data_IF_248637743345
#
_entry.id   IF_248637743345
#
_cell.length_a   1.000
_cell.length_b   1.000
_cell.length_c   1.000
_cell.angle_alpha   90.00
_cell.angle_beta   90.00
_cell.angle_gamma   90.00
#
_symmetry.space_group_name_H-M   'P 1'
#
loop_
_entity.id
_entity.type
_entity.pdbx_description
1 polymer ?
#
# COMPACT_ATOMS: atom_id res chain seq x y z
N UNK A 1 58.13 7.16 26.50
CA UNK A 1 57.26 6.55 26.27
C UNK A 1 56.22 6.93 25.61
N UNK A 2 55.44 6.13 24.24
CA UNK A 2 54.71 6.06 23.37
C UNK A 2 53.35 6.11 24.26
N UNK A 3 53.10 6.82 24.68
CA UNK A 3 50.90 7.57 24.87
C UNK A 3 50.67 6.63 23.58
N UNK A 4 49.75 5.14 23.69
CA UNK A 4 48.69 4.51 22.98
C UNK A 4 47.54 5.09 23.51
N UNK A 5 46.85 5.77 22.69
CA UNK A 5 45.08 6.19 22.35
C UNK A 5 44.63 5.38 21.84
N UNK A 6 43.74 4.63 22.81
CA UNK A 6 42.92 3.90 22.56
C UNK A 6 41.95 4.22 22.07
N UNK A 7 41.54 4.05 21.06
CA UNK A 7 40.36 4.62 20.47
C UNK A 7 39.65 3.53 20.50
N UNK A 8 38.28 3.06 21.67
CA UNK A 8 37.61 2.83 21.47
C UNK A 8 36.53 3.13 20.90
N UNK A 9 36.49 2.26 19.60
CA UNK A 9 35.67 2.83 18.74
C UNK A 9 34.21 1.50 19.43
N UNK A 10 33.84 2.30 20.19
CA UNK A 10 32.25 1.53 20.62
C UNK A 10 31.84 1.05 19.29
N UNK A 11 31.59 0.22 18.87
CA UNK A 11 30.31 -0.72 18.27
C UNK A 11 29.51 -1.34 19.04
N UNK A 12 28.85 0.37 19.36
CA UNK A 12 27.50 -0.28 19.48
C UNK A 12 26.81 -0.56 18.07
N UNK A 13 26.40 -1.71 18.27
CA UNK A 13 25.56 -2.40 17.54
C UNK A 13 24.32 -1.71 17.37
N UNK A 14 24.59 -1.15 16.35
CA UNK A 14 23.10 0.05 16.10
C UNK A 14 22.52 -0.89 15.40
N UNK A 15 21.42 -1.68 16.10
CA UNK A 15 20.10 -2.54 15.09
C UNK A 15 19.94 -1.64 13.78
N UNK A 16 20.50 -1.91 12.72
CA UNK A 16 20.15 -1.11 11.59
C UNK A 16 18.77 -1.86 10.51
N UNK A 17 17.92 -0.73 10.28
CA UNK A 17 16.96 -0.88 9.63
C UNK A 17 16.60 0.10 8.63
N UNK A 18 16.48 0.09 7.07
CA UNK A 18 15.84 1.09 6.47
C UNK A 18 14.25 1.36 6.41
N UNK A 19 13.64 2.02 5.45
CA UNK A 19 12.19 2.93 5.62
C UNK A 19 12.18 2.58 4.09
N UNK A 20 10.89 2.34 3.89
CA UNK A 20 10.57 1.88 2.04
C UNK A 20 9.00 3.08 2.25
N UNK A 21 8.92 4.14 1.55
CA UNK A 21 7.98 4.81 1.62
C UNK A 21 7.38 4.56 -0.22
N UNK A 22 5.61 5.03 0.04
CA UNK A 22 4.89 4.69 -0.97
C UNK A 22 3.93 6.33 -1.01
N UNK A 23 4.29 7.01 -2.17
CA UNK A 23 3.78 7.60 -3.00
C UNK A 23 2.55 6.91 -4.25
N UNK A 24 1.74 8.46 -4.56
CA UNK A 24 0.92 7.76 -5.28
C UNK A 24 0.55 8.99 -6.70
N UNK A 25 0.16 9.95 -6.09
CA UNK A 25 -0.19 11.37 -6.83
C UNK A 25 1.16 12.54 -6.42
N UNK A 26 0.89 13.25 -7.51
CA UNK A 26 2.28 14.57 -7.43
C UNK A 26 1.50 15.65 -8.09
N UNK A 27 1.08 17.12 -7.05
CA UNK A 27 0.84 17.88 -7.43
C UNK A 27 -0.54 18.18 -8.22
N UNK A 28 -0.98 17.31 -7.67
CA UNK A 28 -2.80 16.81 -7.98
C UNK A 28 -3.95 17.35 -6.93
N UNK A 29 -4.19 18.34 -7.25
CA UNK A 29 -5.09 18.75 -5.89
C UNK A 29 -6.58 18.56 -5.96
N UNK A 30 -6.90 17.94 -7.22
CA UNK A 30 -8.18 17.17 -6.91
C UNK A 30 -8.03 15.63 -6.04
N UNK A 31 -7.12 15.28 -5.47
CA UNK A 31 -7.05 13.79 -5.00
C UNK A 31 -6.46 14.17 -3.92
N UNK A 32 -6.89 15.01 -2.93
CA UNK A 32 -5.70 15.38 -1.67
C UNK A 32 -5.67 14.04 -0.57
N UNK A 33 -5.85 12.98 -0.49
CA UNK A 33 -6.31 11.86 0.43
C UNK A 33 -4.77 11.32 -0.67
N UNK A 34 -4.46 11.44 -1.66
CA UNK A 34 -3.87 10.69 -1.94
C UNK A 34 -2.26 11.50 -3.13
N UNK A 35 -2.63 12.30 -2.98
CA UNK A 35 -1.53 13.69 -3.17
C UNK A 35 -0.80 13.82 -2.45
N UNK A 36 1.06 14.20 -2.99
CA UNK A 36 1.77 14.99 -2.41
C UNK A 36 2.16 16.02 -3.34
N UNK A 37 1.98 17.51 -2.44
CA UNK A 37 2.35 18.39 -3.32
C UNK A 37 3.94 18.73 -3.57
N UNK A 38 4.39 19.10 -4.91
CA UNK A 38 5.80 18.59 -5.24
C UNK A 38 6.77 19.75 -3.96
N UNK A 39 6.20 20.54 -3.19
CA UNK A 39 6.64 21.31 -2.17
C UNK A 39 6.80 20.65 -1.10
N UNK A 40 5.79 19.90 -1.05
CA UNK A 40 5.79 18.75 0.34
C UNK A 40 7.04 17.74 0.28
N UNK A 41 7.18 17.40 -1.52
CA UNK A 41 7.85 15.96 -1.80
C UNK A 41 9.67 16.66 -1.74
N UNK A 42 9.69 17.65 -2.52
CA UNK A 42 10.73 18.41 -1.50
C UNK A 42 11.60 18.75 -0.99
N UNK A 43 10.71 19.25 0.54
CA UNK A 43 10.72 19.07 1.96
C UNK A 43 11.50 17.76 1.98
N UNK A 44 11.18 16.46 2.04
CA UNK A 44 11.13 15.59 2.64
C UNK A 44 12.36 15.01 1.81
N UNK A 45 12.51 15.66 0.39
CA UNK A 45 14.21 14.66 0.32
C UNK A 45 15.75 16.01 0.51
N UNK A 46 14.89 17.14 0.94
CA UNK A 46 16.09 17.99 1.49
C UNK A 46 16.09 17.32 3.22
N UNK A 47 14.92 16.53 3.64
CA UNK A 47 15.29 16.27 5.26
C UNK A 47 16.14 14.97 4.95
N UNK A 48 15.91 14.66 4.12
CA UNK A 48 16.79 12.90 4.20
C UNK A 48 17.98 13.61 3.68
N UNK A 49 18.64 14.47 2.67
CA UNK A 49 19.60 14.70 2.48
C UNK A 49 20.36 15.50 3.86
N UNK A 50 19.74 16.59 3.84
CA UNK A 50 20.43 16.84 5.41
C UNK A 50 20.47 16.25 6.84
N UNK A 51 19.67 15.04 6.79
CA UNK A 51 19.59 14.34 8.40
C UNK A 51 20.55 12.52 7.83
N UNK A 52 21.23 12.80 6.76
CA UNK A 52 22.25 11.61 6.38
C UNK A 52 21.36 10.38 5.96
N UNK A 53 20.27 10.43 5.51
CA UNK A 53 19.91 9.34 4.61
C UNK A 53 19.70 9.21 3.58
N UNK A 54 20.17 8.11 2.83
CA UNK A 54 20.92 7.48 2.03
C UNK A 54 19.73 7.29 0.66
N UNK A 55 19.02 7.93 -0.21
CA UNK A 55 17.94 7.17 -1.08
C UNK A 55 18.34 6.11 -1.67
N UNK A 56 18.20 4.99 -1.66
CA UNK A 56 18.81 3.76 -2.07
C UNK A 56 17.70 2.96 -3.44
N UNK A 57 18.23 2.23 -4.62
CA UNK A 57 17.14 1.17 -5.04
C UNK A 57 16.59 0.45 -3.99
N UNK A 58 14.80 -0.17 -4.16
CA UNK A 58 14.53 -1.24 -3.37
C UNK A 58 15.26 -2.56 -3.32
N UNK A 59 15.66 -2.59 -4.61
CA UNK A 59 16.45 -3.82 -4.68
C UNK A 59 17.78 -4.07 -3.99
N UNK A 60 18.66 -2.78 -3.55
CA UNK A 60 19.71 -3.16 -2.32
C UNK A 60 18.89 -3.49 -1.19
N UNK A 61 17.71 -2.84 -0.97
CA UNK A 61 17.64 -3.52 0.73
C UNK A 61 17.06 -4.92 0.20
N UNK A 62 16.26 -4.75 -0.65
CA UNK A 62 16.26 -6.39 -0.80
C UNK A 62 17.01 -7.56 -0.88
N UNK A 63 18.35 -7.24 -1.65
CA UNK A 63 19.36 -7.89 -1.56
C UNK A 63 19.92 -8.08 -0.40
N UNK A 64 20.17 -7.29 0.89
CA UNK A 64 20.55 -7.30 2.29
C UNK A 64 19.36 -8.56 2.65
N UNK A 65 18.17 -8.01 2.56
CA UNK A 65 17.05 -9.19 3.27
C UNK A 65 17.65 -10.75 2.56
N UNK A 66 17.36 -10.32 1.61
CA UNK A 66 17.65 -11.86 0.86
C UNK A 66 18.90 -12.91 1.29
N UNK A 67 19.95 -12.10 1.45
CA UNK A 67 20.90 -12.55 1.91
C UNK A 67 21.19 -12.33 3.74
N UNK A 68 20.42 -12.36 4.32
CA UNK A 68 20.43 -12.01 5.79
C UNK A 68 21.74 -11.13 6.65
N UNK A 69 22.00 -10.26 5.91
CA UNK A 69 22.56 -9.27 5.85
C UNK A 69 22.12 -8.18 6.76
N UNK A 70 22.77 -7.38 7.67
CA UNK A 70 22.54 -6.04 8.75
C UNK A 70 21.94 -5.43 7.10
N UNK A 71 20.90 -4.53 7.56
CA UNK A 71 20.18 -3.48 6.18
C UNK A 71 20.39 -2.03 7.21
N UNK A 72 21.31 -1.30 6.59
CA UNK A 72 21.67 0.35 7.46
C UNK A 72 20.17 0.83 7.76
N UNK A 73 20.34 1.64 8.84
CA UNK A 73 19.44 2.79 9.15
C UNK A 73 19.29 3.88 8.97
N UNK A 74 19.48 4.15 8.21
CA UNK A 74 19.82 5.78 7.42
C UNK A 74 19.36 5.74 5.52
N UNK A 75 19.26 4.03 5.33
CA UNK A 75 18.63 3.51 3.99
C UNK A 75 16.83 4.33 4.11
N UNK A 76 16.75 4.82 2.61
CA UNK A 76 15.78 4.55 2.33
C UNK A 76 15.26 4.56 0.98
N UNK A 77 13.84 3.78 0.92
CA UNK A 77 13.94 3.03 -0.59
C UNK A 77 12.33 4.00 -1.11
N UNK A 78 12.00 4.36 -2.43
CA UNK A 78 10.75 5.07 -2.92
C UNK A 78 10.00 4.28 -3.36
N UNK A 79 9.45 4.35 -3.34
CA UNK A 79 8.42 3.38 -4.50
C UNK A 79 6.89 4.77 -4.81
N UNK A 80 6.11 4.01 -6.03
CA UNK A 80 5.32 4.59 -6.15
C UNK A 80 4.50 3.99 -7.09
N UNK A 81 2.84 3.92 -6.11
CA UNK A 81 1.82 2.92 -6.53
C UNK A 81 1.07 3.50 -7.77
N UNK A 82 0.20 2.74 -8.58
CA UNK A 82 -0.61 3.00 -9.39
C UNK A 82 -0.41 3.50 -10.81
N UNK A 83 0.75 4.13 -10.88
CA UNK A 83 1.28 4.35 -12.01
C UNK A 83 0.31 6.42 -12.58
N UNK A 84 0.10 6.80 -12.06
CA UNK A 84 -0.72 7.83 -12.25
C UNK A 84 -0.27 8.91 -13.47
N UNK A 85 -0.30 9.37 -14.29
CA UNK A 85 0.00 10.64 -14.71
C UNK A 85 0.72 11.74 -14.50
N UNK A 86 0.18 12.00 -13.27
CA UNK A 86 0.69 13.03 -12.21
C UNK A 86 2.41 13.20 -11.73
N UNK A 87 2.86 11.42 -11.89
CA UNK A 87 4.16 11.21 -11.31
C UNK A 87 5.13 11.53 -13.07
N UNK A 88 4.56 11.35 -14.13
CA UNK A 88 5.33 11.82 -14.74
C UNK A 88 5.37 13.45 -15.48
N UNK A 89 4.61 13.88 -15.46
CA UNK A 89 4.23 15.35 -15.37
C UNK A 89 4.92 15.80 -14.57
N UNK A 90 4.67 15.84 -12.83
CA UNK A 90 5.43 16.65 -12.17
C UNK A 90 6.19 16.14 -11.26
N UNK A 91 6.35 14.75 -10.76
CA UNK A 91 7.30 13.79 -9.93
C UNK A 91 8.26 13.64 -10.34
N UNK A 92 8.57 13.40 -11.60
CA UNK A 92 9.29 12.32 -12.33
C UNK A 92 10.63 13.42 -12.05
N UNK A 93 11.15 14.68 -12.64
CA UNK A 93 11.39 16.02 -12.82
C UNK A 93 12.73 15.63 -11.44
N UNK A 94 11.75 15.85 -10.42
CA UNK A 94 12.41 16.41 -9.07
C UNK A 94 13.13 15.04 -8.54
N UNK A 95 12.47 13.80 -8.90
CA UNK A 95 13.38 12.53 -8.28
C UNK A 95 14.53 12.42 -9.06
N UNK A 96 14.74 12.96 -10.34
CA UNK A 96 15.84 13.15 -11.55
C UNK A 96 17.00 14.39 -10.65
N UNK A 97 16.39 15.44 -10.37
CA UNK A 97 17.21 16.63 -10.25
C UNK A 97 17.53 16.48 -8.90
N UNK A 98 17.23 15.58 -7.97
CA UNK A 98 17.78 14.82 -6.60
C UNK A 98 18.76 13.49 -6.89
N UNK A 99 18.55 12.97 -8.21
CA UNK A 99 19.41 11.93 -8.08
C UNK A 99 18.73 10.57 -7.52
N UNK A 100 17.51 10.44 -6.72
CA UNK A 100 16.84 9.73 -6.15
C UNK A 100 16.40 8.71 -7.05
N UNK A 101 16.91 7.41 -6.63
CA UNK A 101 15.97 6.39 -7.07
C UNK A 101 14.76 5.61 -6.61
N UNK A 102 13.89 5.27 -7.74
CA UNK A 102 12.62 5.20 -7.04
C UNK A 102 12.03 3.59 -7.92
N UNK A 103 10.96 3.05 -7.46
CA UNK A 103 10.28 2.18 -7.59
C UNK A 103 8.81 2.29 -8.41
N UNK A 104 8.21 2.01 -9.66
CA UNK A 104 6.77 2.71 -10.21
C UNK A 104 6.43 1.24 -10.25
N UNK A 105 4.95 1.15 -9.83
CA UNK A 105 4.19 0.16 -9.55
C UNK A 105 3.15 0.03 -10.33
N UNK A 106 2.79 -0.61 -11.48
CA UNK A 106 2.14 -0.53 -12.58
C UNK A 106 0.40 -0.82 -12.23
N UNK A 107 -0.78 0.03 -12.40
CA UNK A 107 -1.93 -0.81 -12.71
C UNK A 107 -2.29 -0.98 -13.92
N UNK A 108 -1.75 -1.98 -14.46
CA UNK A 108 -2.23 -2.62 -15.83
C UNK A 108 -2.84 -2.63 -16.66
N UNK A 109 -4.48 -2.09 -15.84
CA UNK A 109 -5.66 -2.50 -16.63
C UNK A 109 -5.43 -0.83 -16.97
N UNK A 110 -5.68 -0.19 -16.17
CA UNK A 110 -5.97 1.57 -16.47
C UNK A 110 -4.74 1.74 -17.69
N UNK A 111 -3.62 1.33 -17.27
CA UNK A 111 -2.73 1.77 -18.37
C UNK A 111 -3.06 1.27 -19.62
N UNK A 112 -3.15 0.40 -19.91
CA UNK A 112 -3.82 -0.76 -20.70
C UNK A 112 -4.55 -0.14 -21.69
N UNK A 113 -5.61 0.19 -20.54
CA UNK A 113 -6.87 1.17 -21.04
C UNK A 113 -7.07 2.55 -21.71
N UNK A 114 -5.58 2.69 -21.46
CA UNK A 114 -5.36 4.06 -21.84
C UNK A 114 -6.40 5.11 -20.78
N UNK A 115 -6.96 4.51 -19.61
CA UNK A 115 -7.53 5.49 -18.56
C UNK A 115 -6.99 7.12 -18.58
N UNK A 116 -7.63 8.18 -18.48
CA UNK A 116 -7.26 9.31 -18.95
C UNK A 116 -6.19 9.98 -17.83
N UNK A 117 -6.07 9.94 -16.22
CA UNK A 117 -5.05 9.73 -15.78
C UNK A 117 -4.04 9.48 -15.02
N UNK A 118 -3.89 7.71 -15.84
CA UNK A 118 -2.71 7.33 -15.70
C UNK A 118 -1.75 7.57 -16.83
N UNK A 119 -0.34 6.71 -16.95
CA UNK A 119 0.63 6.52 -17.37
C UNK A 119 0.15 6.19 -18.25
N UNK A 120 0.80 6.18 -19.99
CA UNK A 120 0.85 5.34 -21.13
C UNK A 120 2.10 4.14 -21.58
N UNK A 121 1.73 3.51 -21.74
CA UNK A 121 3.06 1.96 -21.84
C UNK A 121 4.54 2.98 -22.14
N UNK A 122 4.29 3.85 -23.31
CA UNK A 122 5.68 4.84 -23.38
C UNK A 122 6.30 6.09 -22.44
N UNK A 123 5.22 6.15 -21.87
CA UNK A 123 5.94 6.78 -20.18
C UNK A 123 6.18 6.26 -19.45
N UNK A 124 5.92 5.16 -19.41
CA UNK A 124 6.34 3.95 -18.19
C UNK A 124 7.67 3.45 -18.92
N UNK A 125 7.93 3.33 -20.33
CA UNK A 125 9.30 2.74 -20.50
C UNK A 125 10.09 3.84 -20.57
N UNK A 126 9.77 4.89 -20.83
CA UNK A 126 10.90 6.37 -20.62
C UNK A 126 11.38 6.55 -19.40
N UNK A 127 10.03 6.56 -18.29
CA UNK A 127 10.16 6.57 -16.58
C UNK A 127 11.49 4.82 -16.17
N UNK A 128 11.19 4.38 -17.08
CA UNK A 128 12.24 3.20 -17.03
C UNK A 128 13.80 3.16 -16.96
N UNK A 129 14.23 4.49 -17.45
CA UNK A 129 15.48 4.84 -17.78
C UNK A 129 15.97 5.56 -16.27
N UNK A 130 15.34 6.23 -15.44
CA UNK A 130 15.52 6.32 -14.02
C UNK A 130 15.03 6.07 -13.20
N UNK A 131 14.65 4.80 -12.82
CA UNK A 131 13.98 3.80 -12.01
C UNK A 131 13.64 2.50 -12.19
N UNK A 132 13.38 1.87 -11.41
CA UNK A 132 12.75 0.26 -11.62
C UNK A 132 11.06 0.35 -11.71
N UNK A 133 10.91 -0.40 -12.51
CA UNK A 133 9.01 -0.87 -12.59
C UNK A 133 8.76 -2.46 -12.15
N UNK A 134 7.90 -2.59 -11.43
CA UNK A 134 7.00 -3.23 -10.69
C UNK A 134 5.90 -3.34 -11.45
N UNK A 135 5.27 -4.36 -10.58
CA UNK A 135 3.72 -4.75 -10.75
C UNK A 135 2.59 -4.55 -10.10
N UNK A 136 1.74 -3.97 -10.22
CA UNK A 136 0.43 -3.54 -8.83
C UNK A 136 -0.78 -4.39 -9.26
N UNK A 137 -1.16 -5.54 -9.78
CA UNK A 137 -1.53 -6.31 -10.47
C UNK A 137 -2.82 -5.89 -11.70
N UNK A 138 -3.41 -6.92 -12.11
CA UNK A 138 -4.13 -5.79 -13.36
C UNK A 138 -5.25 -5.15 -13.25
N UNK A 139 -6.09 -5.73 -12.29
CA UNK A 139 -7.35 -5.05 -11.94
C UNK A 139 -7.36 -4.02 -10.62
N UNK A 140 -6.22 -3.56 -10.47
CA UNK A 140 -6.54 -3.27 -8.59
C UNK A 140 -7.30 -3.46 -7.51
N UNK A 141 -7.91 -4.48 -8.09
CA UNK A 141 -8.94 -5.54 -6.65
C UNK A 141 -8.53 -6.04 -5.69
N UNK A 142 -9.54 -5.56 -4.27
CA UNK A 142 -8.96 -6.15 -3.85
C UNK A 142 -9.19 -7.49 -3.34
N UNK A 143 -7.40 -7.94 -3.14
CA UNK A 143 -7.72 -9.61 -3.68
C UNK A 143 -7.87 -10.31 -2.93
N UNK A 144 -7.96 -10.29 -1.57
CA UNK A 144 -8.63 -10.74 -0.48
C UNK A 144 -9.89 -11.28 -0.27
N UNK A 145 -10.80 -10.44 -1.75
CA UNK A 145 -12.34 -10.41 -1.95
C UNK A 145 -12.10 -10.84 -3.29
N UNK A 146 -11.85 -11.75 -3.66
CA UNK A 146 -11.79 -12.88 -4.73
C UNK A 146 -11.16 -14.18 -4.57
N UNK A 147 -11.25 -14.86 -5.57
CA UNK A 147 -11.43 -16.42 -5.34
C UNK A 147 -9.84 -16.22 -6.07
N UNK A 148 -9.13 -17.83 -5.53
CA UNK A 148 -7.53 -17.99 -5.35
C UNK A 148 -7.43 -18.31 -7.00
N UNK A 149 -8.45 -18.71 -7.92
CA UNK A 149 -8.17 -18.37 -9.23
C UNK A 149 -8.37 -17.34 -9.81
N UNK A 150 -9.18 -16.69 -9.60
CA UNK A 150 -8.95 -15.11 -9.74
C UNK A 150 -8.00 -13.84 -9.27
N UNK A 151 -7.12 -13.94 -8.17
CA UNK A 151 -6.08 -13.80 -7.63
C UNK A 151 -5.26 -13.84 -8.96
N UNK A 152 -4.68 -15.66 -9.21
CA UNK A 152 -4.12 -16.08 -10.07
C UNK A 152 -4.21 -15.06 -11.73
N UNK A 153 -5.46 -15.59 -11.96
CA UNK A 153 -5.49 -15.32 -13.42
C UNK A 153 -5.41 -13.63 -13.57
N UNK A 154 -5.56 -12.78 -12.43
CA UNK A 154 -5.24 -11.59 -12.96
C UNK A 154 -3.80 -10.56 -12.83
N UNK A 155 -3.04 -11.21 -11.68
CA UNK A 155 -1.84 -11.84 -11.61
C UNK A 155 -1.10 -11.77 -13.03
N UNK A 156 -1.11 -13.24 -13.23
CA UNK A 156 -1.05 -13.71 -14.75
C UNK A 156 -1.23 -12.50 -15.96
N UNK A 157 -2.29 -11.99 -16.23
CA UNK A 157 -2.47 -11.25 -17.04
C UNK A 157 -1.48 -10.34 -17.31
N UNK A 158 -1.46 -9.69 -16.00
CA UNK A 158 -0.26 -8.63 -15.72
C UNK A 158 0.46 -8.83 -16.00
N UNK A 159 0.81 -9.70 -15.18
CA UNK A 159 2.49 -10.31 -15.54
C UNK A 159 2.79 -10.52 -17.12
N UNK A 160 2.13 -11.54 -17.15
CA UNK A 160 2.16 -11.52 -18.78
C UNK A 160 2.05 -10.24 -19.79
N UNK A 161 0.87 -9.26 -19.81
CA UNK A 161 1.21 -8.02 -20.30
C UNK A 161 2.19 -7.32 -19.90
N UNK A 162 2.75 -7.26 -18.91
CA UNK A 162 3.98 -6.03 -17.92
C UNK A 162 4.89 -6.59 -19.54
N UNK A 163 5.24 -7.91 -18.75
CA UNK A 163 6.59 -8.52 -19.66
C UNK A 163 6.37 -8.28 -21.01
N UNK A 164 5.25 -8.82 -21.69
CA UNK A 164 5.42 -8.40 -23.60
C UNK A 164 5.44 -6.95 -23.62
N UNK A 165 5.00 -5.45 -22.71
CA UNK A 165 5.01 -4.67 -23.28
C UNK A 165 6.65 -3.78 -22.55
N UNK A 166 7.27 -3.76 -21.72
CA UNK A 166 8.86 -3.88 -21.06
C UNK A 166 9.60 -4.47 -21.69
N UNK A 167 9.37 -6.00 -22.07
CA UNK A 167 10.66 -6.38 -22.71
C UNK A 167 11.43 -7.16 -21.28
N UNK A 168 11.06 -7.21 -20.36
CA UNK A 168 11.44 -7.63 -19.42
C UNK A 168 10.44 -8.22 -17.72
N UNK A 169 10.41 -9.15 -16.90
CA UNK A 169 9.95 -9.79 -16.50
C UNK A 169 9.72 -8.54 -15.07
N UNK A 170 8.45 -8.40 -14.24
CA UNK A 170 8.47 -7.89 -13.15
C UNK A 170 9.21 -8.34 -11.70
N UNK A 171 10.11 -7.80 -11.28
CA UNK A 171 10.74 -8.61 -9.95
C UNK A 171 9.88 -8.23 -8.84
N UNK A 172 9.22 -7.61 -8.78
CA UNK A 172 8.60 -6.85 -7.20
C UNK A 172 7.12 -7.02 -7.79
N UNK A 173 6.12 -7.29 -6.67
CA UNK A 173 4.94 -6.94 -6.58
C UNK A 173 4.29 -6.51 -5.30
N UNK A 174 3.07 -5.43 -5.53
CA UNK A 174 2.97 -4.88 -4.38
C UNK A 174 0.98 -5.06 -4.58
N UNK A 175 0.55 -5.00 -3.14
CA UNK A 175 -0.45 -5.49 -3.04
C UNK A 175 -1.51 -4.38 -3.31
N UNK A 176 -2.89 -4.13 -4.05
CA UNK A 176 -3.32 -3.35 -3.99
C UNK A 176 -4.30 -3.20 -2.63
N UNK A 177 -4.07 -1.58 -2.35
CA UNK A 177 -4.37 -1.53 -0.34
C UNK A 177 -3.83 -1.87 0.61
N UNK A 178 -2.58 -2.45 -0.06
CA UNK A 178 -1.75 -3.14 1.05
C UNK A 178 -2.26 -4.42 2.01
N UNK A 179 -3.13 -4.94 0.60
CA UNK A 179 -4.17 -6.15 1.82
C UNK A 179 -3.88 -7.58 0.63
N UNK A 180 -4.07 -8.34 2.18
CA UNK A 180 -3.50 -9.98 1.18
C UNK A 180 -3.98 -10.96 3.23
N UNK A 181 -3.52 -11.73 2.37
CA UNK A 181 -4.06 -12.78 3.55
C UNK A 181 -3.11 -14.32 2.78
N UNK A 182 -3.28 -15.67 3.58
CA UNK A 182 -2.48 -16.85 3.03
C UNK A 182 -2.74 -17.14 1.80
N UNK A 183 -3.92 -16.86 1.15
CA UNK A 183 -4.64 -17.78 0.12
C UNK A 183 -3.95 -16.67 -1.24
N UNK A 184 -3.74 -15.16 -1.05
CA UNK A 184 -3.06 -14.51 -1.75
C UNK A 184 -1.78 -14.67 -1.77
N UNK A 185 -1.16 -14.38 -1.14
CA UNK A 185 0.12 -15.25 -0.65
C UNK A 185 1.04 -16.30 -1.60
N UNK A 186 0.03 -17.27 -1.42
CA UNK A 186 -0.04 -18.81 -1.83
C UNK A 186 0.07 -18.51 -3.45
N UNK A 187 -0.93 -17.66 -4.21
CA UNK A 187 -0.96 -17.95 -5.16
C UNK A 187 -0.29 -16.66 -6.26
N UNK A 188 -0.10 -15.64 -5.50
CA UNK A 188 1.67 -14.58 -5.75
C UNK A 188 2.80 -15.39 -5.62
N UNK A 189 3.16 -16.36 -4.85
CA UNK A 189 4.60 -17.11 -4.71
C UNK A 189 4.64 -18.67 -6.02
N UNK A 190 3.33 -18.57 -7.09
CA UNK A 190 3.36 -19.18 -8.51
C UNK A 190 4.14 -18.08 -9.37
N UNK A 191 4.53 -17.07 -9.39
CA UNK A 191 5.46 -15.89 -9.81
C UNK A 191 6.72 -15.92 -9.32
N UNK A 192 7.48 -15.40 -10.21
CA UNK A 192 9.28 -15.13 -10.35
C UNK A 192 9.25 -13.66 -9.40
N UNK A 193 8.61 -13.29 -8.36
CA UNK A 193 8.99 -12.50 -7.55
C UNK A 193 9.99 -12.32 -6.44
N UNK A 194 11.07 -11.68 -6.49
CA UNK A 194 11.90 -11.41 -5.30
C UNK A 194 11.98 -11.08 -4.12
N UNK A 195 10.43 -10.22 -4.19
CA UNK A 195 9.51 -9.75 -2.78
C UNK A 195 8.45 -9.10 -3.39
N UNK A 196 7.51 -9.34 -2.57
CA UNK A 196 6.13 -8.81 -2.22
C UNK A 196 5.92 -7.52 -1.18
N UNK A 197 4.89 -6.73 -1.55
CA UNK A 197 5.11 -5.30 -0.45
C UNK A 197 3.78 -5.09 0.13
N UNK A 198 3.64 -4.68 0.82
CA UNK A 198 2.67 -4.37 1.98
C UNK A 198 2.07 -2.57 2.16
N UNK A 199 1.46 -2.23 2.64
CA UNK A 199 1.56 -0.99 3.73
C UNK A 199 1.21 -0.86 5.20
N UNK A 200 1.90 -1.96 5.60
CA UNK A 200 2.33 -1.96 7.13
C UNK A 200 3.43 -1.10 7.69
N UNK A 201 3.00 0.09 8.38
CA UNK A 201 4.22 0.48 8.62
C UNK A 201 5.36 0.06 9.57
N UNK A 202 6.49 0.23 9.69
CA UNK A 202 8.00 0.09 10.77
C UNK A 202 9.02 -0.22 8.95
N UNK A 203 10.45 -0.56 10.07
CA UNK A 203 11.41 -0.47 9.39
C UNK A 203 11.58 -1.98 8.72
N UNK A 204 12.78 -2.26 7.60
CA UNK A 204 13.61 -3.33 7.32
C UNK A 204 14.24 -3.62 7.70
N UNK A 205 14.08 -5.33 8.01
CA UNK A 205 15.24 -5.46 8.91
C UNK A 205 15.69 -6.90 8.24
N UNK A 206 16.86 -7.38 8.34
CA UNK A 206 17.52 -9.09 8.07
C UNK A 206 16.53 -10.28 8.16
N UNK A 207 15.74 -10.24 9.00
CA UNK A 207 15.07 -10.56 9.57
C UNK A 207 13.17 -10.46 9.01
N UNK A 208 13.02 -9.10 8.01
CA UNK A 208 11.72 -8.92 7.00
C UNK A 208 11.81 -10.21 6.14
N UNK A 209 10.30 -10.57 5.75
CA UNK A 209 10.25 -11.63 4.95
C UNK A 209 10.05 -11.07 3.58
N UNK A 210 10.96 -11.63 2.28
CA UNK A 210 10.37 -11.35 1.44
C UNK A 210 8.96 -10.82 0.50
N UNK A 211 7.93 -11.93 1.17
CA UNK A 211 6.66 -11.57 0.48
C UNK A 211 5.54 -11.33 1.24
N UNK A 212 6.24 -9.99 2.31
CA UNK A 212 5.77 -9.30 3.81
C UNK A 212 6.34 -8.06 3.65
N UNK A 213 7.30 -7.32 2.72
CA UNK A 213 8.00 -6.23 2.98
C UNK A 213 7.13 -4.78 3.37
N UNK A 214 7.52 -4.33 4.36
CA UNK A 214 6.44 -3.29 4.89
C UNK A 214 7.09 -1.66 3.79
N UNK A 215 5.82 -0.93 3.72
CA UNK A 215 5.91 0.49 3.51
C UNK A 215 4.99 1.46 4.30
N UNK A 216 5.65 2.33 4.30
CA UNK A 216 5.11 3.66 5.10
C UNK A 216 4.25 4.74 4.05
N UNK A 217 3.21 5.13 3.99
CA UNK A 217 2.42 5.86 3.29
C UNK A 217 2.82 7.16 3.70
N UNK A 218 2.98 8.30 2.89
CA UNK A 218 3.99 9.76 2.62
C UNK A 218 2.90 10.13 1.41
N UNK A 219 1.65 10.42 2.18
CA UNK A 219 0.46 11.06 1.11
C UNK A 219 0.07 12.11 2.09
N UNK A 220 -0.30 13.23 1.64
CA UNK A 220 -0.96 14.48 1.95
C UNK A 220 0.35 15.46 2.75
N UNK A 221 0.09 15.96 3.75
CA UNK A 221 1.25 16.25 4.91
C UNK A 221 1.43 15.52 5.78
N UNK A 222 2.73 14.99 5.97
CA UNK A 222 3.44 14.04 6.39
C UNK A 222 4.51 14.63 7.40
N UNK A 223 4.94 14.24 8.71
CA UNK A 223 5.85 14.62 9.31
C UNK A 223 7.02 13.25 9.11
N UNK A 224 8.16 13.48 7.83
CA UNK A 224 8.84 12.41 7.71
C UNK A 224 9.70 11.71 8.75
N UNK A 225 9.96 12.90 9.87
CA UNK A 225 11.24 12.56 11.09
C UNK A 225 9.77 11.33 12.05
N UNK A 226 8.78 11.42 11.90
CA UNK A 226 7.98 10.63 12.83
C UNK A 226 8.04 9.27 12.33
N UNK A 227 7.89 9.12 10.71
CA UNK A 227 7.71 8.25 10.17
C UNK A 227 8.90 7.26 10.03
N UNK A 228 10.03 7.99 10.00
CA UNK A 228 11.78 7.48 9.89
C UNK A 228 11.64 6.80 11.72
N UNK A 229 11.39 7.22 12.36
CA UNK A 229 10.94 6.65 13.67
C UNK A 229 10.95 5.14 13.76
N UNK A 230 9.78 4.94 13.38
CA UNK A 230 9.12 3.98 13.46
C UNK A 230 10.16 2.82 13.50
N UNK A 231 10.43 1.72 13.84
CA UNK A 231 11.12 0.29 14.28
C UNK A 231 10.29 -0.72 14.19
N UNK A 232 10.52 -1.85 13.16
CA UNK A 232 9.77 -3.39 13.23
C UNK A 232 9.99 -4.32 14.37
N UNK A 233 9.46 -4.50 14.81
CA UNK A 233 9.88 -5.94 16.09
C UNK A 233 9.51 -7.05 15.63
N UNK A 234 9.76 -8.11 15.72
CA UNK A 234 9.46 -9.58 15.94
C UNK A 234 8.24 -9.68 16.06
N UNK A 235 7.10 -10.08 16.07
CA UNK A 235 5.80 -10.68 17.12
C UNK A 235 5.35 -12.25 16.12
N UNK A 236 5.15 -12.97 16.87
CA UNK A 236 4.69 -14.50 16.35
C UNK A 236 2.89 -14.81 16.45
N UNK A 237 2.14 -14.00 15.87
CA UNK A 237 0.86 -14.19 15.71
C UNK A 237 0.33 -15.17 15.68
N UNK A 238 -0.24 -15.69 16.56
CA UNK A 238 -1.03 -16.97 16.80
C UNK A 238 -2.77 -16.63 16.70
N UNK A 239 -3.56 -15.35 17.10
CA UNK A 239 -4.53 -15.15 17.26
C UNK A 239 -4.46 -13.58 17.28
N UNK A 240 -5.54 -12.89 16.18
CA UNK A 240 -6.44 -13.85 15.09
C UNK A 240 -5.73 -13.80 14.40
N UNK A 241 -5.72 -15.05 12.92
CA UNK A 241 -5.28 -14.99 11.65
C UNK A 241 -5.61 -14.50 10.71
N UNK A 242 -7.10 -14.82 10.71
CA UNK A 242 -8.11 -13.97 9.54
C UNK A 242 -9.33 -13.34 10.77
N UNK A 243 -9.99 -12.42 9.99
CA UNK A 243 -11.30 -11.42 10.65
C UNK A 243 -12.28 -12.55 10.59
N UNK A 244 -12.84 -12.56 12.09
CA UNK A 244 -13.82 -13.33 12.09
C UNK A 244 -15.04 -13.16 11.79
N UNK A 245 -15.94 -14.16 11.62
CA UNK A 245 -16.77 -14.61 10.90
C UNK A 245 -17.84 -14.09 11.56
N UNK A 246 -17.98 -13.94 12.84
CA UNK A 246 -19.38 -13.20 13.55
C UNK A 246 -18.84 -11.60 13.67
N UNK A 247 -17.63 -11.12 13.60
CA UNK A 247 -17.32 -9.64 13.30
C UNK A 247 -17.09 -9.73 15.15
N UNK A 248 -16.56 -10.42 15.57
CA UNK A 248 -16.19 -10.31 17.25
C UNK A 248 -14.74 -11.09 17.28
N UNK A 249 -14.03 -10.09 17.75
CA UNK A 249 -12.53 -10.24 18.37
C UNK A 249 -12.55 -10.81 19.81
N UNK A 250 -12.45 -11.96 19.64
CA UNK A 250 -12.48 -12.71 21.07
C UNK A 250 -11.19 -13.06 21.82
N UNK A 251 -10.11 -12.89 20.64
CA UNK A 251 -8.55 -12.90 21.41
C UNK A 251 -7.54 -12.18 20.79
N UNK A 252 -6.71 -11.90 21.28
CA UNK A 252 -5.13 -11.55 20.58
C UNK A 252 -3.99 -12.55 21.55
N UNK A 253 -3.74 -13.45 20.46
CA UNK A 253 -2.39 -13.89 20.97
C UNK A 253 -0.79 -14.03 20.49
N UNK A 254 -0.15 -13.39 20.99
CA UNK A 254 1.49 -13.27 19.99
C UNK A 254 2.26 -14.18 21.16
N UNK A 255 3.37 -14.51 20.36
CA UNK A 255 4.61 -14.48 21.18
C UNK A 255 5.70 -13.38 20.43
N UNK A 256 6.35 -12.76 21.77
CA UNK A 256 7.57 -11.88 21.85
C UNK A 256 8.32 -12.37 22.48
N UNK A 257 9.39 -11.29 22.20
CA UNK A 257 10.89 -11.40 23.09
C UNK A 257 10.89 -11.28 24.76
N UNK A 258 11.30 -12.40 25.25
CA UNK A 258 10.73 -12.77 27.01
C UNK A 258 11.28 -11.80 27.75
N UNK A 259 12.36 -10.58 27.48
CA UNK A 259 12.69 -9.11 27.13
C UNK A 259 11.11 -8.18 28.30
N UNK A 260 10.50 -8.80 27.30
CA UNK A 260 9.46 -7.35 27.76
C UNK A 260 8.52 -8.36 28.64
N UNK A 261 7.87 -7.24 29.35
CA UNK A 261 6.97 -7.49 30.65
C UNK A 261 5.78 -7.01 30.52
N UNK A 262 5.93 -5.97 29.82
CA UNK A 262 4.53 -5.04 29.66
C UNK A 262 4.17 -4.24 28.11
N UNK A 263 3.21 -4.27 26.93
CA UNK A 263 3.35 -3.53 26.04
C UNK A 263 1.93 -3.22 26.07
N UNK A 264 1.84 -2.24 25.02
CA UNK A 264 0.65 -1.81 24.53
C UNK A 264 0.33 -2.19 23.36
N UNK A 265 -1.15 -2.93 23.71
CA UNK A 265 -2.12 -2.98 21.99
C UNK A 265 -3.22 -1.97 21.74
N UNK A 266 -3.44 -2.00 20.36
CA UNK A 266 -3.44 -1.06 19.32
C UNK A 266 -4.90 -1.67 18.59
N UNK A 267 -5.92 -1.29 18.65
CA UNK A 267 -7.01 -2.11 18.03
C UNK A 267 -7.40 -0.67 17.09
N UNK A 268 -7.83 -0.96 15.88
CA UNK A 268 -8.84 0.18 15.31
C UNK A 268 -10.01 0.26 15.63
N UNK A 269 -10.27 1.26 15.90
CA UNK A 269 -11.62 1.90 16.49
C UNK A 269 -11.84 1.82 18.00
N UNK A 270 -10.93 1.20 18.82
CA UNK A 270 -10.69 1.25 20.07
C UNK A 270 -9.14 2.06 20.70
N UNK A 271 -8.51 2.31 20.15
CA UNK A 271 -7.06 3.02 20.18
C UNK A 271 -6.33 1.92 20.65
N UNK A 272 -5.16 2.53 21.55
CA UNK A 272 -4.39 2.40 22.68
C UNK A 272 -4.87 1.58 23.85
N UNK A 273 -4.09 0.36 24.51
CA UNK A 273 -4.21 -0.17 26.27
C UNK A 273 -3.26 -0.63 26.58
N UNK A 274 -2.90 -0.94 27.70
CA UNK A 274 -1.72 -1.64 28.27
C UNK A 274 -2.19 -2.92 28.42
N UNK A 275 -1.42 -3.70 28.29
CA UNK A 275 -1.34 -5.33 28.47
C UNK A 275 -0.22 -6.18 28.85
N UNK A 276 -0.39 -7.02 29.66
CA UNK A 276 0.91 -7.95 30.36
C UNK A 276 1.54 -8.58 28.90
N UNK A 277 2.85 -9.11 29.99
CA UNK A 277 3.76 -10.24 28.80
C UNK A 277 4.21 -11.58 29.72
N UNK A 278 3.55 -12.03 29.94
CA UNK A 278 3.95 -13.26 30.82
C UNK A 278 5.26 -13.89 29.64
N UNK A 279 6.04 -14.34 30.13
CA UNK A 279 7.33 -15.23 29.85
C UNK A 279 7.09 -15.12 28.23
N UNK A 280 7.09 -13.81 27.58
CA UNK A 280 7.30 -13.71 26.37
C UNK A 280 5.97 -14.23 25.46
N UNK A 281 4.66 -14.16 26.01
CA UNK A 281 2.85 -14.58 25.70
C UNK A 281 2.30 -13.58 26.26
N UNK A 282 1.59 -13.15 24.84
CA UNK A 282 0.63 -12.19 25.23
C UNK A 282 -0.73 -12.52 24.95
N UNK A 283 -1.89 -12.87 25.60
CA UNK A 283 -3.15 -13.23 25.42
C UNK A 283 -3.84 -12.58 25.87
N UNK A 284 -4.38 -11.90 25.13
CA UNK A 284 -5.16 -10.87 25.80
C UNK A 284 -7.11 -11.23 25.07
N UNK A 285 -8.12 -11.36 26.36
CA UNK A 285 -9.28 -11.96 26.13
C UNK A 285 -10.05 -10.75 26.21
N UNK A 286 -10.57 -9.79 24.98
CA UNK A 286 -11.15 -8.96 24.75
C UNK A 286 -12.88 -9.12 24.74
N UNK A 287 -13.31 -10.21 23.47
CA UNK A 287 -14.98 -10.07 23.16
C UNK A 287 -15.15 -8.97 22.75
N UNK A 288 -14.89 -8.12 21.99
CA UNK A 288 -15.01 -6.87 21.12
C UNK A 288 -15.56 -7.13 19.82
N UNK A 289 -16.58 -6.16 19.05
CA UNK A 289 -17.23 -6.36 18.08
C UNK A 289 -15.90 -5.03 17.17
N UNK A 290 -15.91 -5.97 15.98
CA UNK A 290 -15.01 -5.26 15.13
C UNK A 290 -16.01 -3.76 14.43
N UNK A 291 -14.96 -2.53 14.37
CA UNK A 291 -15.95 -1.96 14.39
C UNK A 291 -15.78 -1.47 12.63
N UNK A 292 -14.60 -1.76 11.85
CA UNK A 292 -14.40 -1.65 10.48
C UNK A 292 -13.74 -3.07 9.87
N UNK A 293 -14.29 -2.93 8.92
CA UNK A 293 -14.20 -4.78 7.92
C UNK A 293 -12.45 -4.32 7.52
N UNK A 294 -11.78 -3.33 8.03
CA UNK A 294 -10.30 -3.28 7.89
C UNK A 294 -9.52 -2.79 9.59
N UNK A 295 -9.43 -4.26 10.07
CA UNK A 295 -8.73 -4.17 11.45
C UNK A 295 -7.45 -3.88 11.39
N UNK A 296 -6.44 -2.85 12.08
CA UNK A 296 -4.92 -3.26 12.15
C UNK A 296 -5.06 -3.38 13.78
N UNK A 297 -3.91 -4.61 14.33
CA UNK A 297 -3.52 -4.74 15.23
C UNK A 297 -2.25 -4.30 15.64
N UNK A 298 -2.03 -3.86 16.93
CA UNK A 298 -0.46 -3.27 16.62
C UNK A 298 0.06 -3.66 18.26
N UNK A 299 0.85 -4.45 18.19
CA UNK A 299 1.84 -4.69 19.64
C UNK A 299 2.78 -3.41 19.62
N UNK A 300 3.63 -3.03 20.58
CA UNK A 300 4.26 -2.01 20.62
C UNK A 300 4.99 -2.08 22.46
N UNK A 301 5.93 -1.97 22.74
CA UNK A 301 6.92 -1.86 23.82
C UNK A 301 7.04 -0.24 24.70
N UNK A 302 7.43 0.28 23.33
CA UNK A 302 7.71 1.75 23.26
C UNK A 302 6.47 2.78 22.23
N UNK A 303 7.01 4.05 21.96
CA UNK A 303 6.06 4.62 21.41
C UNK A 303 6.49 4.42 19.84
N UNK A 304 7.47 3.68 18.97
CA UNK A 304 7.98 3.82 17.57
C UNK A 304 8.15 2.10 17.47
N UNK A 305 8.76 1.56 18.10
CA UNK A 305 9.15 0.05 18.02
C UNK A 305 7.46 -0.46 17.95
N UNK A 306 7.25 -1.32 16.60
CA UNK A 306 5.97 -1.97 16.16
C UNK A 306 5.81 -2.89 15.76
N UNK A 307 5.27 -4.42 16.53
CA UNK A 307 4.28 -5.38 14.99
C UNK A 307 3.19 -4.99 15.16
N UNK A 308 2.92 -4.96 13.47
CA UNK A 308 1.16 -4.42 13.44
C UNK A 308 0.75 -5.82 12.23
N UNK A 309 -0.28 -6.33 12.56
CA UNK A 309 -1.44 -7.15 11.44
C UNK A 309 -2.30 -6.49 10.97
N UNK A 310 -2.60 -6.36 10.06
CA UNK A 310 -3.98 -6.64 9.36
C UNK A 310 -4.66 -7.65 9.19
N UNK A 311 -6.44 -7.31 9.45
CA UNK A 311 -6.99 -8.46 9.36
C UNK A 311 -8.52 -7.48 8.70
N UNK A 312 -8.97 -8.50 7.65
CA UNK A 312 -9.81 -7.81 6.53
C UNK A 312 -11.01 -8.36 6.65
N UNK A 313 -12.53 -8.13 6.68
CA UNK A 313 -13.42 -8.62 6.50
C UNK A 313 -13.75 -8.91 4.83
N UNK A 314 -13.22 -9.96 4.48
CA UNK A 314 -13.52 -10.98 3.49
C UNK A 314 -15.40 -10.95 3.26
N UNK A 315 -16.24 -10.07 2.03
CA UNK A 315 -17.53 -10.44 1.66
C UNK A 315 -18.00 -11.73 2.10
N UNK A 316 -18.79 -12.42 2.07
CA UNK A 316 -19.41 -13.84 1.98
C UNK A 316 -20.02 -13.54 0.80
N UNK A 317 -19.91 -14.83 -0.28
CA UNK A 317 -21.07 -14.71 -1.82
C UNK A 317 -22.23 -14.35 -0.91
N UNK A 318 -23.40 -14.66 -0.38
CA UNK A 318 -24.11 -14.41 0.27
C UNK A 318 -24.57 -12.37 0.26
N UNK A 319 -23.54 -11.76 1.31
CA UNK A 319 -23.55 -10.70 1.78
C UNK A 319 -23.17 -10.13 0.07
N UNK A 320 -22.62 -10.46 -0.70
CA UNK A 320 -21.56 -10.09 -2.12
C UNK A 320 -23.33 -9.93 -3.02
N UNK A 321 -24.08 -10.77 -3.12
CA UNK A 321 -24.81 -11.25 -3.47
C UNK A 321 -25.96 -10.21 -3.17
N UNK A 322 -26.11 -10.73 -2.07
CA UNK A 322 -27.62 -9.13 -1.35
C UNK A 322 -26.80 -7.33 -1.76
N UNK A 323 -25.61 -7.24 -1.58
CA UNK A 323 -25.21 -5.55 -2.21
C UNK A 323 -25.38 -5.62 -3.43
N UNK A 324 -24.66 -6.35 -4.34
CA UNK A 324 -25.04 -6.10 -5.61
C UNK A 324 -26.52 -6.19 -6.37
N UNK A 325 -27.71 -6.84 -5.19
CA UNK A 325 -28.87 -6.68 -5.57
C UNK A 325 -29.68 -5.38 -5.08
N UNK A 326 -28.87 -5.22 -4.15
CA UNK A 326 -28.97 -3.25 -3.38
C UNK A 326 -28.78 -2.91 -4.38
N UNK A 327 -27.58 -2.72 -4.66
CA UNK A 327 -26.68 -1.90 -6.21
C UNK A 327 -28.27 -1.48 -7.24
N UNK A 328 -28.09 -2.82 -7.77
CA UNK A 328 -28.95 -3.20 -8.54
C UNK A 328 -29.65 -2.06 -8.56
N UNK A 329 -31.02 -2.16 -7.54
CA UNK A 329 -32.22 -2.02 -7.36
C UNK A 329 -32.51 -0.46 -7.40
N UNK A 330 -30.93 -0.13 -6.32
CA UNK A 330 -30.87 1.79 -6.43
C UNK A 330 -30.70 2.48 -7.59
N UNK A 331 -29.41 1.56 -8.35
CA UNK A 331 -29.43 1.98 -10.03
C UNK A 331 -31.00 2.03 -10.90
N UNK A 332 -31.57 1.08 -10.53
CA UNK A 332 -32.34 1.09 -11.48
C UNK A 332 -33.66 2.36 -11.19
N UNK A 333 -33.84 2.43 -9.89
CA UNK A 333 -34.65 3.29 -9.45
C UNK A 333 -34.69 4.56 -9.69
N UNK A 334 -32.82 4.97 -9.98
CA UNK A 334 -32.49 6.40 -10.63
C UNK A 334 -32.37 6.43 -11.95
N UNK A 335 -32.35 5.63 -12.39
CA UNK A 335 -32.31 5.26 -14.05
C UNK A 335 -33.69 5.46 -14.43
N UNK A 336 -34.57 4.86 -13.41
CA UNK A 336 -35.86 5.07 -14.04
C UNK A 336 -36.29 6.48 -13.93
N UNK A 337 -36.34 7.40 -12.88
CA UNK A 337 -36.59 8.44 -11.71
C UNK A 337 -35.76 9.62 -13.16
N UNK A 338 -34.62 9.33 -13.83
CA UNK A 338 -34.14 9.98 -14.67
C UNK A 338 -34.87 9.96 -15.72
N UNK A 339 -35.13 8.92 -16.34
CA UNK A 339 -36.13 8.83 -17.62
C UNK A 339 -37.49 9.07 -17.42
N UNK A 340 -38.04 8.87 -16.29
CA UNK A 340 -39.46 9.72 -15.95
C UNK A 340 -39.40 11.57 -15.80
N UNK A 341 -38.25 12.01 -15.67
CA UNK A 341 -37.55 13.90 -15.91
C UNK A 341 -37.44 13.64 -17.30
N UNK A 342 -36.77 13.23 -18.03
CA UNK A 342 -36.29 13.20 -19.16
C UNK A 342 -38.06 13.44 -20.12
N UNK A 343 -38.74 12.11 -19.45
CA UNK A 343 -40.16 12.21 -20.50
C UNK A 343 -41.19 13.30 -20.13
N UNK A 344 -41.21 14.04 -19.04
CA UNK A 344 -42.21 15.27 -18.48
C UNK A 344 -41.54 16.35 -19.34
N UNK A 345 -39.65 16.51 -19.43
CA UNK A 345 -38.92 17.32 -20.32
C UNK A 345 -39.30 17.35 -21.46
N UNK A 346 -39.24 16.39 -22.07
CA UNK A 346 -40.29 16.12 -23.86
C UNK A 346 -41.64 16.35 -23.93
N UNK A 347 -42.57 16.47 -22.65
CA UNK A 347 -43.76 16.98 -23.14
C UNK A 347 -44.05 17.98 -22.98
N UNK A 348 -43.24 18.56 -22.34
CA UNK A 348 -43.18 20.15 -22.25
C UNK A 348 -42.92 21.23 -23.53
N UNK A 349 -42.26 20.26 -24.48
CA UNK A 349 -42.05 20.83 -25.64
C UNK A 349 -42.75 20.68 -26.51
N UNK A 350 -43.56 22.48 -26.47
CA UNK A 350 -45.12 22.48 -27.73
C UNK A 350 -44.50 22.68 -28.86
N UNK A 351 -44.79 21.76 -29.78
CA UNK A 351 -44.46 22.76 -31.24
C UNK A 351 -44.15 23.27 -31.73
N UNK A 352 -43.11 24.05 -31.72
CA UNK A 352 -42.51 25.39 -32.31
C UNK A 352 -40.87 25.36 -32.02
N UNK A 353 -40.55 25.01 -33.10
CA UNK A 353 -38.61 25.12 -33.23
C UNK A 353 -38.38 24.13 -32.20
N UNK A 354 -37.81 23.11 -32.21
CA UNK A 354 -37.18 22.08 -31.01
C UNK A 354 -35.89 22.50 -31.89
N UNK A 355 -34.80 23.16 -31.08
CA UNK A 355 -33.77 22.99 -31.43
C UNK A 355 -32.84 21.88 -30.57
N UNK A 356 -31.68 21.60 -31.33
CA UNK A 356 -31.17 19.85 -31.15
C UNK A 356 -29.95 20.75 -29.45
N UNK A 357 -29.87 21.47 -29.53
CA UNK A 357 -28.92 21.95 -28.23
C UNK A 357 -29.52 21.19 -26.79
N UNK A 358 -30.61 20.96 -26.69
CA UNK A 358 -31.01 20.35 -25.85
C UNK A 358 -30.17 19.24 -25.42
N UNK A 359 -29.52 18.29 -26.55
CA UNK A 359 -29.12 16.99 -26.80
C UNK A 359 -27.21 17.41 -26.65
N UNK A 360 -27.11 18.83 -26.70
CA UNK A 360 -25.22 19.32 -26.66
C UNK A 360 -24.62 18.78 -25.78
N UNK A 361 -25.31 18.69 -24.54
CA UNK A 361 -24.36 17.73 -23.02
C UNK A 361 -24.57 16.07 -23.31
N UNK A 362 -25.43 15.97 -23.92
CA UNK A 362 -25.58 14.50 -23.54
C UNK A 362 -24.28 13.48 -24.14
N UNK A 363 -23.33 13.19 -24.28
CA UNK A 363 -22.35 12.44 -24.66
C UNK A 363 -22.71 11.14 -24.32
N UNK A 364 -23.28 9.76 -25.08
CA UNK A 364 -23.16 8.63 -24.82
C UNK A 364 -21.40 8.13 -25.15
N UNK A 365 -21.15 8.09 -23.81
CA UNK A 365 -19.71 7.17 -23.98
C UNK A 365 -19.65 5.88 -23.83
N UNK A 366 -19.11 5.15 -24.82
CA UNK A 366 -18.85 4.05 -25.36
C UNK A 366 -18.36 3.14 -24.25
#
# INVERSE_FOLDING_TARGET
MRIILLIAVSFTYLFANAHIFVYHRFGDDRYPSTNTTLIELEKQFLYFQKNGYEVVPIEKIIEKVKNKKEVPNNWVGLTIDDAYKSFYNNGLELFRKYNYPFTLYVYVEATNRKYKDFMTWDQIKDASLYGSIGLHSFGHKRMTQISKEQVYSDTKKAYDLFSKKLGFEPKTYVHPYGEYNKDVLKELEKFNFDAIFNQNSGSITKESKLNDINRIALVGKVNVKNKLRYKTMNASWEAPVQFPKDGILKNVKARVDTKYKTMKLYITGYGWRDIKVNKGIISENLNIPLKQARTRIILSPDYYTIANKIIIKNKTTKEKKLMLNTIYEETKEHMTKTIEAIKRDYKSLRTGKVTTTILDGIKIDY
#
